data_IF_623020345943
#
_entry.id   IF_623020345943
#
_cell.length_a   1.000
_cell.length_b   1.000
_cell.length_c   1.000
_cell.angle_alpha   90.00
_cell.angle_beta   90.00
_cell.angle_gamma   90.00
#
_symmetry.space_group_name_H-M   'P 1'
#
loop_
_entity.id
_entity.type
_entity.pdbx_description
1 polymer ?
#
# COMPACT_ATOMS: atom_id res chain seq x y z
N UNK A 1 -40.66 32.11 20.62
CA UNK A 1 -40.39 31.50 21.83
C UNK A 1 -40.21 29.52 20.96
N UNK A 2 -41.12 29.52 19.79
CA UNK A 2 -40.64 28.46 18.99
C UNK A 2 -39.54 28.51 18.16
N UNK A 3 -39.24 29.90 17.43
CA UNK A 3 -37.93 29.80 16.89
C UNK A 3 -36.35 29.63 17.22
N UNK A 4 -36.51 29.88 19.31
CA UNK A 4 -35.12 29.96 19.92
C UNK A 4 -34.81 28.31 19.64
N UNK A 5 -35.76 27.45 20.03
CA UNK A 5 -36.37 26.06 19.90
C UNK A 5 -35.53 25.35 18.93
N UNK A 6 -35.93 25.69 17.58
CA UNK A 6 -35.52 25.04 16.78
C UNK A 6 -33.76 25.55 15.90
N UNK A 7 -32.81 27.07 16.58
CA UNK A 7 -31.89 27.06 16.49
C UNK A 7 -31.22 26.34 17.65
N UNK A 8 -31.75 26.09 18.59
CA UNK A 8 -30.86 25.25 19.36
C UNK A 8 -31.31 23.87 19.12
N UNK A 9 -32.07 23.12 18.67
CA UNK A 9 -31.84 22.00 18.12
C UNK A 9 -30.76 21.47 16.61
N UNK A 10 -30.87 23.28 15.50
CA UNK A 10 -29.81 22.82 14.94
C UNK A 10 -28.50 23.24 15.07
N UNK A 11 -28.27 23.90 16.89
CA UNK A 11 -26.87 23.84 17.30
C UNK A 11 -26.30 22.59 17.68
N UNK A 12 -27.34 21.94 18.26
CA UNK A 12 -26.63 20.59 18.95
C UNK A 12 -26.59 19.83 17.80
N UNK A 13 -27.72 19.61 16.45
CA UNK A 13 -27.53 18.74 15.75
C UNK A 13 -26.12 19.28 14.67
N UNK A 14 -25.59 20.50 14.79
CA UNK A 14 -23.97 20.65 14.23
C UNK A 14 -23.17 20.42 15.03
N UNK A 15 -23.22 20.45 16.07
CA UNK A 15 -22.20 20.14 17.52
C UNK A 15 -22.05 18.42 17.29
N UNK A 16 -22.99 18.08 16.96
CA UNK A 16 -22.73 16.52 17.16
C UNK A 16 -22.58 15.73 15.52
N UNK A 17 -22.61 16.45 14.50
CA UNK A 17 -21.85 16.42 13.32
C UNK A 17 -20.22 16.41 13.41
N UNK A 18 -20.20 17.52 14.05
CA UNK A 18 -18.42 17.80 14.54
C UNK A 18 -17.80 16.56 15.64
N UNK A 19 -18.80 15.71 16.13
CA UNK A 19 -18.35 14.76 17.03
C UNK A 19 -17.61 13.35 16.24
N UNK A 20 -18.30 13.37 14.76
CA UNK A 20 -17.90 12.34 13.89
C UNK A 20 -17.03 12.15 13.47
N UNK A 21 -16.04 13.16 13.26
CA UNK A 21 -14.90 13.46 12.32
C UNK A 21 -13.44 13.40 13.15
N UNK A 22 -13.45 12.05 14.15
CA UNK A 22 -12.67 12.43 15.12
C UNK A 22 -11.79 11.33 14.98
N UNK A 23 -12.40 10.03 14.21
CA UNK A 23 -11.32 8.55 13.96
C UNK A 23 -10.64 8.30 12.47
N UNK A 24 -9.52 9.84 12.17
CA UNK A 24 -8.56 9.32 10.94
C UNK A 24 -7.79 7.74 11.91
N UNK A 25 -7.53 7.25 11.84
CA UNK A 25 -6.29 6.44 11.24
C UNK A 25 -5.01 6.38 11.30
N UNK A 26 -4.23 7.57 12.17
CA UNK A 26 -2.78 8.14 11.88
C UNK A 26 -1.82 6.92 11.58
N UNK A 27 -1.51 7.00 10.10
CA UNK A 27 0.03 6.40 9.75
C UNK A 27 1.03 7.13 9.97
N UNK A 28 1.94 7.03 10.64
CA UNK A 28 2.92 7.76 11.21
C UNK A 28 4.29 7.17 10.58
N UNK A 29 5.02 7.90 9.36
CA UNK A 29 6.41 7.82 9.13
C UNK A 29 7.28 7.80 10.18
N UNK A 30 7.61 6.64 10.57
CA UNK A 30 8.80 6.54 11.78
C UNK A 30 10.24 6.54 10.74
N UNK A 31 9.81 6.73 10.24
CA UNK A 31 11.75 6.57 9.11
C UNK A 31 11.22 7.12 7.32
N UNK A 32 12.36 7.15 7.10
CA UNK A 32 12.13 7.37 5.47
C UNK A 32 13.71 7.85 4.93
N UNK A 33 14.05 6.52 3.76
CA UNK A 33 15.31 6.87 3.66
C UNK A 33 15.11 6.55 2.15
N UNK A 34 16.13 7.84 1.43
CA UNK A 34 15.89 7.68 -0.01
C UNK A 34 17.48 8.11 -0.38
N UNK A 35 18.38 7.84 -1.28
CA UNK A 35 19.57 8.01 -1.51
C UNK A 35 19.87 9.33 -3.07
N UNK A 36 20.52 10.27 -2.02
CA UNK A 36 20.30 11.77 -2.50
C UNK A 36 21.06 11.55 -4.17
N UNK A 37 21.71 10.61 -4.24
CA UNK A 37 22.80 10.70 -5.56
C UNK A 37 22.03 9.81 -6.80
N UNK A 38 20.77 9.31 -6.39
CA UNK A 38 20.39 8.64 -7.42
C UNK A 38 19.08 10.22 -7.86
N UNK A 39 18.86 10.47 -9.09
CA UNK A 39 18.30 11.24 -9.46
C UNK A 39 17.15 10.84 -9.25
N UNK A 40 15.83 11.21 -9.85
CA UNK A 40 14.32 11.05 -9.41
C UNK A 40 14.10 10.27 -11.00
N UNK A 41 14.49 9.44 -11.33
CA UNK A 41 13.88 8.43 -12.22
C UNK A 41 12.46 8.22 -12.50
N UNK A 42 12.02 8.46 -13.73
CA UNK A 42 10.48 8.07 -14.01
C UNK A 42 10.15 6.98 -14.23
N UNK A 43 9.73 5.97 -13.45
CA UNK A 43 9.70 4.93 -13.32
C UNK A 43 8.42 4.91 -14.19
N UNK A 44 8.37 3.26 -15.09
CA UNK A 44 6.87 3.70 -16.23
C UNK A 44 6.35 1.90 -16.19
N UNK A 45 7.24 1.28 -15.64
CA UNK A 45 6.79 -0.07 -15.36
C UNK A 45 7.67 -1.03 -14.21
N UNK A 46 6.85 -0.84 -13.13
CA UNK A 46 7.48 -1.40 -11.78
C UNK A 46 6.28 -2.50 -11.42
N UNK A 47 7.38 -3.47 -10.73
CA UNK A 47 6.77 -4.74 -10.09
C UNK A 47 6.28 -4.73 -8.54
N UNK A 48 5.36 -4.92 -8.35
CA UNK A 48 4.63 -4.55 -7.21
C UNK A 48 5.01 -5.68 -6.23
N UNK A 49 5.46 -6.25 -4.87
CA UNK A 49 5.75 -7.23 -4.24
C UNK A 49 5.76 -6.96 -2.76
N UNK A 50 4.60 -8.04 -1.99
CA UNK A 50 3.80 -8.04 -0.82
C UNK A 50 5.18 -9.18 0.09
N UNK A 51 5.54 -8.85 0.82
CA UNK A 51 6.18 -9.54 1.72
C UNK A 51 5.23 -10.19 3.12
N UNK A 52 4.08 -10.75 2.71
CA UNK A 52 3.51 -11.20 3.72
C UNK A 52 2.87 -13.02 3.20
N UNK A 53 2.93 -13.31 4.75
CA UNK A 53 2.91 -15.36 4.62
C UNK A 53 1.12 -15.17 4.29
N UNK A 54 0.50 -14.88 4.48
CA UNK A 54 -1.33 -14.57 3.82
C UNK A 54 -1.39 -14.32 2.34
N UNK A 55 -1.07 -15.36 1.62
CA UNK A 55 -1.89 -15.44 0.02
C UNK A 55 -3.01 -14.29 -0.12
N UNK A 56 -4.02 -14.66 0.68
CA UNK A 56 -5.43 -13.65 0.64
C UNK A 56 -4.85 -11.66 0.92
N UNK A 57 -4.00 -12.01 1.71
CA UNK A 57 -3.42 -10.16 2.34
C UNK A 57 -2.48 -9.82 1.22
N UNK A 58 -1.66 -10.66 0.35
CA UNK A 58 -0.75 -10.81 -0.15
C UNK A 58 -1.35 -10.18 -1.29
N UNK A 59 -2.62 -10.61 -1.93
CA UNK A 59 -3.00 -10.57 -3.45
C UNK A 59 -3.87 -9.32 -3.02
N UNK A 60 -4.71 -8.97 -1.68
CA UNK A 60 -5.48 -7.83 -1.90
C UNK A 60 -4.78 -6.79 -1.96
N UNK A 61 -3.41 -6.71 -1.58
CA UNK A 61 -2.59 -5.42 -1.36
C UNK A 61 -2.07 -5.31 -2.68
N UNK A 62 -1.17 -6.29 -3.21
CA UNK A 62 -1.16 -6.28 -4.52
C UNK A 62 -1.52 -5.83 -5.75
N UNK A 63 -3.05 -6.32 -5.64
CA UNK A 63 -4.26 -6.02 -6.65
C UNK A 63 -4.22 -4.53 -6.01
N UNK A 64 -4.47 -3.61 -5.42
CA UNK A 64 -4.93 -2.52 -4.50
C UNK A 64 -3.77 -1.59 -5.24
N UNK A 65 -2.64 -2.01 -4.85
CA UNK A 65 -1.32 -1.36 -5.06
C UNK A 65 -0.78 -1.07 -6.70
N UNK A 66 -0.90 -2.06 -7.34
CA UNK A 66 -1.17 -1.96 -8.70
C UNK A 66 -2.33 -1.45 -9.45
N UNK A 67 -3.94 -1.13 -9.10
CA UNK A 67 -4.76 -0.54 -9.42
C UNK A 67 -4.16 1.29 -9.11
N UNK A 68 -3.86 1.40 -7.97
CA UNK A 68 -3.19 2.74 -7.59
C UNK A 68 -2.41 3.25 -8.70
N UNK A 69 -1.31 2.40 -8.98
CA UNK A 69 0.50 2.79 -9.89
C UNK A 69 -0.47 3.13 -11.37
N UNK A 70 -1.73 2.27 -11.64
CA UNK A 70 -2.12 1.96 -12.83
C UNK A 70 -2.93 3.67 -13.20
N UNK A 71 -3.49 4.17 -11.77
CA UNK A 71 -4.52 5.32 -11.93
C UNK A 71 -3.31 6.11 -12.21
N UNK A 72 -2.47 6.27 -11.78
CA UNK A 72 -1.10 7.09 -11.91
C UNK A 72 -0.44 6.73 -13.07
N UNK A 73 -1.01 6.43 -14.01
CA UNK A 73 -0.30 6.11 -15.35
C UNK A 73 0.85 5.43 -15.21
N UNK A 74 1.43 4.65 -14.20
CA UNK A 74 2.94 4.00 -14.05
C UNK A 74 2.49 2.65 -14.05
N UNK A 75 2.20 1.63 -15.34
CA UNK A 75 2.52 0.35 -15.21
C UNK A 75 2.60 -0.38 -14.41
N UNK A 76 1.76 -1.21 -13.69
CA UNK A 76 2.26 -1.74 -12.14
C UNK A 76 1.90 -3.19 -12.41
N UNK A 77 2.70 -4.31 -12.02
CA UNK A 77 2.88 -5.49 -12.53
C UNK A 77 2.97 -6.54 -11.03
N UNK A 78 1.88 -7.66 -10.81
CA UNK A 78 1.68 -7.97 -9.34
C UNK A 78 2.51 -9.66 -8.98
N UNK A 79 3.93 -9.15 -8.00
CA UNK A 79 4.64 -10.59 -8.00
C UNK A 79 3.77 -12.12 -8.02
N UNK A 80 2.06 -12.10 -7.57
CA UNK A 80 1.58 -12.91 -7.52
C UNK A 80 1.54 -13.65 -9.28
N UNK A 81 1.58 -12.73 -10.59
CA UNK A 81 1.65 -13.21 -11.59
C UNK A 81 2.71 -13.77 -12.40
N UNK A 82 4.06 -12.84 -11.63
CA UNK A 82 5.01 -13.21 -12.44
C UNK A 82 5.58 -14.98 -11.44
N UNK A 83 5.11 -15.01 -10.32
CA UNK A 83 6.03 -15.93 -9.21
C UNK A 83 4.69 -16.18 -8.46
N UNK A 84 3.83 -17.29 -9.12
CA UNK A 84 2.58 -17.65 -8.75
C UNK A 84 3.00 -18.19 -7.28
N UNK A 85 2.31 -18.65 -6.54
CA UNK A 85 2.84 -19.83 -5.04
C UNK A 85 2.65 -21.07 -6.00
N UNK A 86 4.15 -21.79 -6.13
CA UNK A 86 4.10 -23.09 -6.20
C UNK A 86 3.47 -23.88 -5.45
N UNK A 87 2.66 -24.93 -5.80
CA UNK A 87 1.98 -26.26 -5.71
C UNK A 87 2.64 -27.01 -4.50
N UNK A 88 4.12 -27.49 -4.98
CA UNK A 88 4.63 -28.18 -4.28
C UNK A 88 6.43 -27.53 -3.91
N UNK A 89 6.99 -27.66 -2.76
CA UNK A 89 8.33 -27.29 -2.23
C UNK A 89 9.59 -27.30 -2.80
N UNK A 90 9.19 -28.14 -4.27
CA UNK A 90 10.49 -28.44 -4.56
C UNK A 90 10.55 -27.73 -6.41
N UNK A 91 9.95 -26.45 -6.53
CA UNK A 91 9.50 -25.38 -7.38
C UNK A 91 10.03 -24.09 -7.03
N UNK A 92 10.83 -24.16 -5.85
CA UNK A 92 11.08 -22.81 -5.40
C UNK A 92 12.38 -22.09 -6.06
N UNK A 93 12.02 -21.64 -7.06
CA UNK A 93 12.95 -20.61 -7.90
C UNK A 93 14.54 -20.12 -7.59
N UNK A 94 14.89 -19.86 -8.54
CA UNK A 94 16.46 -19.46 -8.27
C UNK A 94 16.57 -18.41 -8.43
N UNK A 95 17.67 -17.29 -7.33
CA UNK A 95 17.73 -16.23 -8.02
C UNK A 95 17.83 -15.76 -9.52
N UNK A 96 18.22 -16.53 -10.06
CA UNK A 96 18.71 -16.17 -11.27
C UNK A 96 17.03 -15.97 -12.48
N UNK A 97 16.59 -17.07 -12.19
CA UNK A 97 15.14 -17.19 -12.85
C UNK A 97 14.60 -15.62 -12.39
N UNK A 98 14.47 -15.26 -10.92
CA UNK A 98 13.92 -14.27 -10.60
C UNK A 98 14.52 -12.90 -11.60
N UNK A 99 15.70 -12.75 -11.01
CA UNK A 99 16.01 -11.93 -11.95
C UNK A 99 15.88 -11.92 -13.81
N UNK A 100 15.95 -13.09 -14.17
CA UNK A 100 15.64 -13.13 -15.81
C UNK A 100 13.97 -12.58 -15.81
N UNK A 101 13.39 -13.26 -14.84
CA UNK A 101 12.00 -12.73 -15.51
C UNK A 101 12.02 -11.40 -14.95
N UNK A 102 12.41 -10.90 -14.31
CA UNK A 102 12.10 -9.42 -14.11
C UNK A 102 12.94 -8.62 -15.05
N UNK A 103 13.96 -9.09 -15.91
CA UNK A 103 14.43 -8.47 -16.89
C UNK A 103 13.67 -8.66 -18.32
N UNK A 104 12.81 -9.86 -18.20
CA UNK A 104 12.13 -10.47 -19.69
C UNK A 104 11.27 -9.49 -19.63
N UNK A 105 10.61 -8.98 -18.53
CA UNK A 105 9.83 -8.10 -18.25
C UNK A 105 9.31 -6.39 -18.16
N UNK A 106 10.62 -6.61 -18.28
CA UNK A 106 11.25 -4.68 -19.03
C UNK A 106 10.74 -4.03 -17.50
N UNK A 107 10.89 -4.47 -15.94
CA UNK A 107 10.62 -4.23 -15.33
C UNK A 107 11.73 -2.89 -14.66
N UNK A 108 11.48 -1.50 -14.40
CA UNK A 108 12.20 -0.86 -14.38
C UNK A 108 12.43 0.18 -12.62
N UNK A 109 11.31 -0.49 -11.65
CA UNK A 109 11.45 -0.62 -10.78
C UNK A 109 10.88 -1.72 -9.45
N UNK A 110 10.88 -1.57 -8.93
CA UNK A 110 10.30 -2.77 -7.36
C UNK A 110 9.83 -1.81 -6.24
N UNK A 111 8.98 -2.14 -6.14
CA UNK A 111 7.78 -1.99 -4.86
C UNK A 111 7.81 -2.86 -4.23
N UNK A 112 8.28 -2.91 -3.22
CA UNK A 112 8.69 -3.86 -1.67
C UNK A 112 7.83 -3.67 -0.62
N UNK A 113 6.74 -4.27 -0.30
CA UNK A 113 5.82 -3.89 0.88
C UNK A 113 5.87 -4.99 1.68
N UNK A 114 6.10 -4.74 3.30
CA UNK A 114 6.11 -5.42 4.08
C UNK A 114 5.46 -4.89 5.35
N UNK A 115 4.69 -6.07 5.92
CA UNK A 115 3.94 -5.95 7.30
C UNK A 115 4.96 -5.83 8.67
N UNK A 116 5.10 -5.21 9.09
CA UNK A 116 6.10 -4.84 10.26
C UNK A 116 4.91 -4.02 11.53
N UNK A 117 5.31 -5.33 12.66
CA UNK A 117 4.13 -4.86 14.22
C UNK A 117 5.19 -4.15 14.99
N UNK A 118 5.13 -3.10 14.90
CA UNK A 118 5.65 -1.68 15.58
C UNK A 118 4.92 -1.87 17.25
N UNK A 119 5.51 -2.17 17.91
CA UNK A 119 4.84 -1.47 19.13
C UNK A 119 5.43 -0.41 19.60
N UNK A 120 4.88 0.55 20.18
CA UNK A 120 5.69 1.82 20.55
C UNK A 120 5.86 1.75 21.97
N UNK A 121 6.63 1.43 22.97
CA UNK A 121 6.50 2.05 24.52
C UNK A 121 6.90 3.02 24.19
N UNK A 122 5.51 3.86 24.55
CA UNK A 122 5.59 5.19 25.06
C UNK A 122 6.45 5.42 26.19
N UNK A 123 7.49 6.56 25.90
CA UNK A 123 8.52 6.70 26.64
C UNK A 123 8.70 7.68 27.40
#
# INVERSE_FOLDING_TARGET
MRNHRNIIIQLIITSALFLITGCASSTSIIASWNDSDIKNENYSNVLVTAMIDDINVQKSLEDELAEELNDRKVRANKSLNIFPPALDDDNMRSKEELLAAIEENGFDGIITVALYNYCSTNR
#
